data_IF_127413987695
#
_entry.id   IF_127413987695
#
_cell.length_a   1.000
_cell.length_b   1.000
_cell.length_c   1.000
_cell.angle_alpha   90.00
_cell.angle_beta   90.00
_cell.angle_gamma   90.00
#
_symmetry.space_group_name_H-M   'P 1'
#
loop_
_entity.id
_entity.type
_entity.pdbx_description
1 polymer ?
#
# COMPACT_ATOMS: atom_id res chain seq x y z
N UNK A 1 12.80 -1.42 17.26
CA UNK A 1 12.88 -0.88 18.77
C UNK A 1 13.09 0.65 18.54
N UNK A 2 12.10 1.78 18.82
CA UNK A 2 11.86 2.76 18.35
C UNK A 2 12.88 3.85 19.78
N UNK A 3 13.85 4.58 19.16
CA UNK A 3 14.94 5.07 20.45
C UNK A 3 14.23 5.96 20.87
N UNK A 4 13.74 6.30 22.08
CA UNK A 4 13.26 7.79 23.00
C UNK A 4 14.26 8.81 22.60
N UNK A 5 14.09 9.64 22.25
CA UNK A 5 15.07 11.21 22.01
C UNK A 5 14.18 11.90 23.07
N UNK A 6 15.81 12.58 24.10
CA UNK A 6 15.38 12.68 25.22
C UNK A 6 15.99 14.31 24.69
N UNK A 7 15.07 15.30 24.69
CA UNK A 7 15.33 16.93 24.35
C UNK A 7 15.46 17.02 22.62
N UNK A 8 14.59 16.60 21.86
CA UNK A 8 14.55 17.06 20.33
C UNK A 8 14.85 18.62 20.12
N UNK A 9 15.72 18.39 19.05
CA UNK A 9 16.62 20.12 18.68
C UNK A 9 14.89 20.89 18.18
N UNK A 10 14.56 22.34 18.39
CA UNK A 10 13.89 23.39 17.95
C UNK A 10 13.92 23.16 16.62
N UNK A 11 13.02 22.94 15.98
CA UNK A 11 13.13 23.68 13.89
C UNK A 11 12.84 24.97 14.31
N UNK A 12 13.93 25.33 13.81
CA UNK A 12 14.00 26.77 13.41
C UNK A 12 13.99 27.29 12.11
N UNK A 13 12.97 28.01 11.12
CA UNK A 13 13.49 28.27 10.08
C UNK A 13 12.38 28.31 9.36
N UNK A 14 11.08 26.81 9.26
CA UNK A 14 10.40 25.66 8.54
C UNK A 14 9.06 27.36 7.97
N UNK A 15 9.09 27.71 7.02
CA UNK A 15 7.95 27.83 6.65
C UNK A 15 6.21 27.25 6.89
N UNK A 16 6.90 26.15 6.28
CA UNK A 16 5.01 25.24 7.03
C UNK A 16 5.82 23.81 7.21
N UNK A 17 5.27 23.18 8.30
CA UNK A 17 5.52 22.10 9.10
C UNK A 17 4.52 21.08 8.44
N UNK A 18 5.25 20.42 7.40
CA UNK A 18 4.26 19.50 7.21
C UNK A 18 4.68 18.16 6.56
N UNK A 19 4.17 17.02 6.71
CA UNK A 19 4.88 15.36 6.64
C UNK A 19 4.60 15.28 5.18
N UNK A 20 5.25 14.84 4.60
CA UNK A 20 4.91 13.85 2.71
C UNK A 20 4.44 13.11 3.09
N UNK A 21 2.78 12.80 2.58
CA UNK A 21 2.41 11.64 2.79
C UNK A 21 3.27 10.83 2.33
N UNK A 22 3.35 9.68 2.48
CA UNK A 22 4.28 8.75 1.90
C UNK A 22 3.19 7.91 0.72
N UNK A 23 3.71 7.73 -0.36
CA UNK A 23 2.89 6.82 -1.30
C UNK A 23 2.82 5.10 -0.26
N UNK A 24 1.56 5.40 0.69
CA UNK A 24 0.84 3.92 0.48
C UNK A 24 1.64 3.38 -0.37
N UNK A 25 2.18 1.97 -0.25
CA UNK A 25 1.42 1.12 -1.31
C UNK A 25 0.18 0.64 -0.97
N UNK A 26 -0.12 1.07 -2.39
CA UNK A 26 -2.51 0.44 -2.64
C UNK A 26 -1.32 -1.58 -2.86
N UNK A 27 -2.22 -1.59 -1.69
CA UNK A 27 -2.81 -3.10 -2.22
C UNK A 27 -3.04 -3.50 -3.02
N UNK A 28 -2.49 -4.10 -4.19
CA UNK A 28 -3.37 -3.96 -5.53
C UNK A 28 -4.60 -4.88 -5.51
N UNK A 29 -5.35 -5.05 -5.42
CA UNK A 29 -6.67 -6.08 -4.88
C UNK A 29 -5.90 -7.41 -6.32
N UNK A 30 -6.77 -8.62 -5.17
CA UNK A 30 -5.88 -9.91 -6.12
C UNK A 30 -4.49 -9.93 -7.20
N UNK A 31 -3.38 -9.22 -6.23
CA UNK A 31 -2.46 -9.48 -6.81
C UNK A 31 -1.34 -10.56 -6.44
N UNK A 32 -2.24 -10.68 -5.44
CA UNK A 32 -1.26 -12.34 -4.69
C UNK A 32 -1.54 -13.68 -5.90
N UNK A 33 -3.36 -13.69 -6.57
CA UNK A 33 -3.32 -14.69 -7.00
C UNK A 33 -3.22 -14.26 -8.45
N UNK A 34 -3.00 -13.21 -8.52
CA UNK A 34 -2.50 -12.89 -9.83
C UNK A 34 -1.18 -13.19 -10.63
N UNK A 35 -0.13 -12.62 -9.13
CA UNK A 35 1.13 -13.44 -8.95
C UNK A 35 1.22 -14.66 -9.35
N UNK A 36 0.50 -15.33 -8.57
CA UNK A 36 0.52 -16.94 -8.40
C UNK A 36 0.20 -17.90 -10.02
N UNK A 37 -0.76 -17.04 -10.73
CA UNK A 37 -0.91 -17.70 -11.58
C UNK A 37 -0.05 -17.73 -12.98
N UNK A 38 0.71 -15.91 -12.53
CA UNK A 38 2.26 -15.74 -13.59
C UNK A 38 3.26 -16.94 -13.64
N UNK A 39 3.27 -17.05 -12.11
CA UNK A 39 4.31 -17.85 -11.72
C UNK A 39 4.42 -19.45 -12.20
N UNK A 40 2.84 -20.00 -11.79
CA UNK A 40 2.39 -21.40 -12.82
C UNK A 40 2.25 -21.11 -14.45
N UNK A 41 2.03 -20.00 -14.80
CA UNK A 41 2.35 -20.36 -16.38
C UNK A 41 3.41 -20.24 -16.70
N UNK A 42 4.87 -19.46 -15.83
CA UNK A 42 6.10 -19.54 -16.47
C UNK A 42 6.65 -20.63 -15.94
N UNK A 43 5.81 -21.51 -14.89
CA UNK A 43 7.02 -22.73 -14.56
C UNK A 43 6.50 -23.96 -15.85
N UNK A 44 4.92 -23.70 -16.34
CA UNK A 44 5.06 -24.76 -17.46
C UNK A 44 5.12 -23.84 -18.87
N UNK A 45 6.02 -23.27 -19.20
CA UNK A 45 6.59 -23.11 -20.15
C UNK A 45 5.90 -21.76 -21.33
N UNK A 46 5.07 -21.27 -20.66
CA UNK A 46 3.78 -19.79 -20.50
C UNK A 46 2.94 -20.00 -21.48
N UNK A 47 2.63 -21.44 -21.10
CA UNK A 47 1.00 -22.08 -21.86
C UNK A 47 0.20 -21.59 -20.75
N UNK A 48 -0.60 -20.77 -21.31
CA UNK A 48 -1.40 -19.85 -20.32
C UNK A 48 -2.94 -21.24 -20.35
N UNK A 49 -2.85 -22.35 -20.84
CA UNK A 49 -4.46 -23.34 -21.37
C UNK A 49 -3.69 -24.34 -20.28
N UNK A 50 -2.86 -24.35 -19.42
CA UNK A 50 -2.03 -25.32 -18.73
C UNK A 50 -3.35 -25.95 -17.01
N UNK A 51 -3.84 -26.98 -17.29
CA UNK A 51 -4.41 -27.52 -16.57
C UNK A 51 -4.24 -27.86 -14.80
N UNK A 52 -2.77 -27.58 -14.95
CA UNK A 52 -2.11 -27.28 -13.19
C UNK A 52 -2.59 -25.99 -12.97
N UNK A 53 -3.02 -25.11 -14.16
CA UNK A 53 -2.98 -23.50 -13.46
C UNK A 53 -4.38 -23.32 -13.08
N UNK A 54 -5.00 -24.45 -13.68
CA UNK A 54 -6.95 -24.00 -13.56
C UNK A 54 -7.53 -23.76 -12.22
N UNK A 55 -6.76 -24.29 -10.95
CA UNK A 55 -7.37 -23.60 -9.68
C UNK A 55 -6.65 -22.25 -9.63
N UNK A 56 -5.84 -21.56 -10.12
CA UNK A 56 -5.17 -20.47 -9.47
C UNK A 56 -5.61 -19.33 -10.62
N UNK A 57 -6.29 -19.93 -12.20
CA UNK A 57 -7.25 -18.76 -12.88
C UNK A 57 -8.77 -18.68 -11.56
N UNK A 58 -9.19 -19.73 -11.05
CA UNK A 58 -10.86 -20.11 -10.70
C UNK A 58 -10.44 -18.74 -9.05
N UNK A 59 -9.15 -18.91 -8.74
CA UNK A 59 -9.23 -18.40 -7.36
C UNK A 59 -9.04 -16.63 -7.75
N UNK A 60 -8.48 -16.29 -8.79
CA UNK A 60 -8.09 -14.89 -8.97
C UNK A 60 -9.86 -14.45 -9.73
N UNK A 61 -10.40 -15.39 -10.02
CA UNK A 61 -12.00 -15.03 -11.06
C UNK A 61 -12.73 -14.70 -9.78
N UNK A 62 -12.66 -15.53 -8.79
CA UNK A 62 -13.18 -15.68 -7.65
C UNK A 62 -12.94 -14.23 -6.60
N UNK A 63 -11.85 -14.03 -6.52
CA UNK A 63 -11.18 -12.47 -6.03
C UNK A 63 -11.59 -11.53 -6.79
N UNK A 64 -11.66 -11.28 -8.08
CA UNK A 64 -12.12 -10.08 -8.78
C UNK A 64 -13.76 -10.20 -8.87
N UNK A 65 -14.00 -11.09 -8.62
CA UNK A 65 -16.10 -10.90 -8.37
C UNK A 65 -16.21 -10.21 -6.95
N UNK A 66 -15.24 -10.45 -5.79
CA UNK A 66 -15.58 -10.64 -4.77
C UNK A 66 -14.92 -9.03 -3.95
N UNK A 67 -13.95 -8.61 -4.59
CA UNK A 67 -13.15 -7.65 -4.39
C UNK A 67 -14.09 -5.95 -4.44
N UNK A 68 -14.23 -5.31 -3.79
CA UNK A 68 -14.40 -3.95 -3.79
C UNK A 68 -13.43 -3.19 -3.77
N UNK A 69 -12.97 -1.84 -4.01
CA UNK A 69 -12.21 -1.12 -3.77
C UNK A 69 -12.44 -0.27 -2.68
N UNK A 70 -12.02 0.04 -1.24
CA UNK A 70 -12.57 0.27 0.14
C UNK A 70 -11.33 1.74 -0.51
N UNK A 71 -11.95 2.89 -0.44
CA UNK A 71 -11.60 4.09 -0.22
C UNK A 71 -10.82 4.47 1.51
N UNK A 72 -9.24 4.21 1.48
CA UNK A 72 -8.96 4.86 2.63
C UNK A 72 -9.78 6.42 3.17
N UNK A 73 -9.61 6.52 4.21
CA UNK A 73 -9.64 7.81 4.35
C UNK A 73 -8.58 8.42 4.39
N UNK A 74 -8.48 10.27 4.06
CA UNK A 74 -7.37 10.86 3.79
C UNK A 74 -6.48 11.21 5.26
N UNK A 75 -5.85 10.86 5.77
CA UNK A 75 -4.70 11.20 6.78
C UNK A 75 -4.83 12.38 7.13
N UNK A 76 -5.16 13.39 8.08
CA UNK A 76 -5.53 15.04 8.40
C UNK A 76 -4.55 15.07 8.74
N UNK A 77 -3.34 14.68 8.99
CA UNK A 77 -1.98 15.00 9.52
C UNK A 77 -1.28 16.40 9.42
N UNK A 78 -1.61 16.71 8.59
CA UNK A 78 -0.80 18.15 7.85
C UNK A 78 -1.88 19.10 8.42
N UNK A 79 -2.92 19.18 8.13
CA UNK A 79 -3.73 19.76 8.76
C UNK A 79 -3.91 20.26 10.49
N UNK A 80 -3.54 19.69 10.84
CA UNK A 80 -3.18 19.37 12.42
C UNK A 80 -2.12 20.00 12.38
N UNK A 81 -0.40 19.78 11.68
CA UNK A 81 0.55 20.31 11.97
C UNK A 81 0.28 21.52 11.43
N UNK A 82 -0.09 22.06 10.34
CA UNK A 82 -0.67 23.34 10.59
C UNK A 82 -1.20 24.27 11.30
N UNK A 83 -1.88 23.87 12.21
CA UNK A 83 -2.86 24.60 13.33
C UNK A 83 -1.61 24.88 14.27
N UNK A 84 -0.54 23.05 14.78
CA UNK A 84 0.00 23.67 15.62
C UNK A 84 1.52 24.00 15.28
N UNK A 85 1.56 24.30 13.99
CA UNK A 85 3.09 24.63 14.04
C UNK A 85 3.52 26.53 14.26
N UNK A 86 2.25 27.01 14.61
CA UNK A 86 2.17 28.44 15.48
C UNK A 86 2.85 28.48 17.00
N UNK A 87 2.50 27.34 17.80
CA UNK A 87 2.39 27.02 19.11
C UNK A 87 3.92 26.17 19.36
N UNK A 88 4.70 26.04 18.61
CA UNK A 88 5.87 25.02 18.46
C UNK A 88 7.32 25.54 18.04
#
# INVERSE_FOLDING_TARGET
MSKKIVNPPRLQGLSRLRVRPKREKNTIPCGQEMAALLGCWQNHGGQTDTAQCANLVAALENCMKTTHRKTKSENTINYHLARLGKLL
#
